data_IF_033811575094
#
_entry.id   IF_033811575094
#
_cell.length_a   1.000
_cell.length_b   1.000
_cell.length_c   1.000
_cell.angle_alpha   90.00
_cell.angle_beta   90.00
_cell.angle_gamma   90.00
#
_symmetry.space_group_name_H-M   'P 1'
#
loop_
_entity.id
_entity.type
_entity.pdbx_description
1 polymer ?
#
# COMPACT_ATOMS: atom_id res chain seq x y z
N UNK A 1 -5.00 -6.84 17.47
CA UNK A 1 -3.94 -6.45 18.13
C UNK A 1 -4.07 -4.73 18.75
N UNK A 2 -3.86 -4.44 20.23
CA UNK A 2 -4.72 -3.17 20.25
C UNK A 2 -3.12 -2.99 20.45
N UNK A 3 -2.53 -1.45 19.68
CA UNK A 3 -1.37 -1.17 20.53
C UNK A 3 -1.46 0.33 21.61
N UNK A 4 -1.34 0.04 22.76
CA UNK A 4 -1.63 1.17 23.81
C UNK A 4 -0.14 1.86 24.03
N UNK A 5 -0.07 2.77 23.29
CA UNK A 5 0.96 3.58 23.51
C UNK A 5 1.33 3.73 25.15
N UNK A 6 2.59 3.43 26.06
CA UNK A 6 2.36 3.99 27.54
C UNK A 6 2.97 4.94 27.15
N UNK A 7 2.19 6.02 27.45
CA UNK A 7 2.93 7.64 27.79
C UNK A 7 2.82 7.88 29.28
N UNK A 8 2.49 7.12 29.78
CA UNK A 8 2.44 7.63 31.57
C UNK A 8 3.64 7.44 32.36
N UNK A 9 4.29 6.31 32.09
CA UNK A 9 5.56 6.10 33.06
C UNK A 9 6.78 5.14 32.05
N UNK A 10 7.55 6.00 31.53
CA UNK A 10 8.55 6.22 30.70
C UNK A 10 9.80 5.70 31.09
N UNK A 11 9.97 4.31 31.72
CA UNK A 11 11.52 4.45 32.33
C UNK A 11 12.50 4.08 31.26
N UNK A 12 13.25 5.47 30.92
CA UNK A 12 14.18 5.55 29.87
C UNK A 12 15.43 4.91 29.90
N UNK A 13 15.80 4.33 31.25
CA UNK A 13 17.30 3.71 31.96
C UNK A 13 17.26 2.45 30.40
N UNK A 14 16.45 1.80 29.81
CA UNK A 14 16.39 0.84 28.85
C UNK A 14 16.15 0.75 27.93
N UNK A 15 16.68 0.20 27.13
CA UNK A 15 17.08 0.45 25.59
C UNK A 15 15.43 -0.36 24.95
N UNK A 16 14.64 0.32 24.20
CA UNK A 16 13.58 -0.02 23.37
C UNK A 16 14.01 -0.84 22.18
N UNK A 17 12.61 -1.86 22.65
CA UNK A 17 12.71 -2.94 21.21
C UNK A 17 11.68 -2.08 19.84
N UNK A 18 12.37 -2.33 18.90
CA UNK A 18 11.97 -2.10 17.43
C UNK A 18 10.08 -2.70 17.50
N UNK A 19 9.36 -2.28 16.67
CA UNK A 19 8.38 -3.03 16.72
C UNK A 19 8.42 -4.25 15.98
N UNK A 20 9.58 -4.35 15.38
CA UNK A 20 9.61 -5.40 14.63
C UNK A 20 10.47 -6.64 15.40
N UNK A 21 10.84 -6.04 16.44
CA UNK A 21 11.41 -7.17 17.21
C UNK A 21 10.38 -7.69 18.06
N UNK A 22 9.41 -7.47 18.48
CA UNK A 22 7.78 -7.73 18.98
C UNK A 22 7.11 -8.56 18.14
N UNK A 23 7.21 -8.80 16.78
CA UNK A 23 6.59 -9.84 15.88
C UNK A 23 6.86 -10.85 15.65
N UNK A 24 6.86 -11.85 15.44
CA UNK A 24 7.29 -13.41 15.67
C UNK A 24 7.90 -13.58 14.40
N UNK A 25 8.71 -14.11 14.28
CA UNK A 25 9.96 -14.57 12.91
C UNK A 25 8.92 -14.72 11.67
N UNK A 26 7.98 -15.55 11.48
CA UNK A 26 7.21 -16.01 10.24
C UNK A 26 6.37 -14.80 9.57
N UNK A 27 6.04 -13.59 10.53
CA UNK A 27 5.56 -12.70 10.18
C UNK A 27 5.78 -11.85 8.88
N UNK A 28 4.78 -11.97 7.98
CA UNK A 28 5.15 -11.21 6.58
C UNK A 28 4.83 -9.47 6.59
N UNK A 29 5.67 -8.69 6.39
CA UNK A 29 5.98 -7.64 6.34
C UNK A 29 5.74 -6.98 4.90
N UNK A 30 4.48 -6.09 4.80
CA UNK A 30 4.33 -4.98 3.98
C UNK A 30 4.42 -3.54 3.68
N UNK A 31 5.39 -3.34 2.90
CA UNK A 31 5.20 -2.18 2.66
C UNK A 31 4.93 -1.64 1.04
N UNK A 32 4.15 -0.49 1.31
CA UNK A 32 3.55 0.10 0.08
C UNK A 32 4.36 0.96 -0.42
N UNK A 33 5.66 1.60 0.38
CA UNK A 33 6.87 2.68 -0.14
C UNK A 33 8.01 2.25 1.08
N UNK A 34 8.77 1.67 0.28
CA UNK A 34 9.72 1.23 1.12
C UNK A 34 10.98 2.34 1.39
N UNK A 35 11.30 3.03 0.60
CA UNK A 35 12.37 4.05 0.20
C UNK A 35 11.67 5.44 0.89
N UNK A 36 10.47 5.77 0.59
CA UNK A 36 9.96 6.79 1.15
C UNK A 36 9.85 6.20 2.87
N UNK A 37 9.50 5.42 3.25
CA UNK A 37 9.12 4.92 4.83
C UNK A 37 11.09 5.22 5.08
N UNK A 38 11.91 4.38 4.58
CA UNK A 38 13.48 4.73 5.36
C UNK A 38 13.46 6.15 5.15
N UNK A 39 13.34 6.86 4.24
CA UNK A 39 13.51 8.30 4.15
C UNK A 39 12.78 9.35 5.48
N UNK A 40 11.37 8.96 5.52
CA UNK A 40 11.12 9.46 6.79
C UNK A 40 11.55 8.83 8.07
N UNK A 41 11.98 7.76 8.57
CA UNK A 41 13.01 6.97 9.33
C UNK A 41 14.05 7.94 9.89
N UNK A 42 14.78 8.15 8.81
CA UNK A 42 15.94 9.30 8.90
C UNK A 42 15.95 10.35 9.03
N UNK A 43 14.74 11.05 8.62
CA UNK A 43 14.12 12.80 8.71
C UNK A 43 14.21 12.18 10.19
N UNK A 44 13.14 11.55 11.19
CA UNK A 44 12.89 11.68 12.58
C UNK A 44 14.06 11.37 13.56
N UNK A 45 14.95 10.56 12.97
CA UNK A 45 15.98 10.26 13.64
C UNK A 45 17.06 11.35 13.72
N UNK A 46 17.51 12.13 12.52
CA UNK A 46 18.50 13.10 12.48
C UNK A 46 17.60 14.11 12.95
N UNK A 47 16.62 14.68 13.38
CA UNK A 47 15.67 15.68 13.83
C UNK A 47 16.04 15.38 15.40
N UNK A 48 15.90 13.98 16.13
CA UNK A 48 16.10 13.97 17.14
C UNK A 48 17.48 14.31 17.31
N UNK A 49 18.30 13.61 16.81
CA UNK A 49 20.07 13.72 16.94
C UNK A 49 19.94 15.60 17.17
N UNK A 50 19.59 16.14 15.82
CA UNK A 50 19.96 17.79 16.36
C UNK A 50 19.25 18.26 17.38
N UNK A 51 18.21 17.96 17.87
CA UNK A 51 17.48 18.32 19.06
C UNK A 51 18.33 17.69 20.61
N UNK A 52 19.36 16.64 20.70
CA UNK A 52 19.95 15.88 21.45
C UNK A 52 21.17 16.61 21.34
N UNK A 53 21.78 17.24 20.22
CA UNK A 53 22.64 18.08 20.06
C UNK A 53 22.53 19.63 20.60
N UNK A 54 21.69 19.60 20.78
CA UNK A 54 21.23 21.50 20.64
C UNK A 54 21.04 21.68 22.56
N UNK A 55 20.81 20.51 22.97
CA UNK A 55 20.66 20.75 24.66
C UNK A 55 21.60 19.78 25.92
N UNK A 56 22.15 21.12 26.58
CA UNK A 56 22.90 21.13 27.59
C UNK A 56 22.99 19.42 28.77
N UNK A 57 21.78 19.31 28.80
CA UNK A 57 21.41 18.08 30.24
C UNK A 57 20.62 17.60 29.19
N UNK A 58 21.05 16.44 28.00
CA UNK A 58 20.11 15.29 27.54
C UNK A 58 20.40 13.99 28.48
N UNK A 59 19.17 13.36 28.54
CA UNK A 59 19.47 12.27 29.79
C UNK A 59 19.29 11.15 28.56
N UNK A 60 18.82 11.11 27.31
CA UNK A 60 18.76 9.96 26.69
C UNK A 60 19.55 10.26 25.25
N UNK A 61 20.49 9.75 24.63
CA UNK A 61 20.97 9.54 23.29
C UNK A 61 19.41 9.33 21.85
N UNK A 62 19.98 9.52 20.93
CA UNK A 62 18.35 9.19 19.93
C UNK A 62 18.50 7.57 19.53
N UNK A 63 19.62 6.88 19.53
CA UNK A 63 19.91 5.43 19.40
C UNK A 63 19.14 4.99 20.92
N UNK A 64 18.82 5.07 21.84
CA UNK A 64 18.10 4.63 22.80
C UNK A 64 16.95 4.62 23.19
N UNK A 65 16.19 5.47 22.10
CA UNK A 65 14.87 6.15 21.77
C UNK A 65 14.25 5.83 19.95
N UNK A 66 15.11 5.69 19.45
CA UNK A 66 14.62 5.78 18.13
C UNK A 66 15.40 4.43 17.22
N UNK A 67 15.04 4.45 16.29
CA UNK A 67 15.33 3.15 15.42
C UNK A 67 15.69 3.94 14.21
N UNK A 68 16.90 3.75 13.54
CA UNK A 68 17.34 4.14 12.06
C UNK A 68 17.09 3.35 10.69
N UNK A 69 17.28 4.34 9.66
CA UNK A 69 17.06 3.44 8.52
C UNK A 69 17.74 2.03 8.46
N UNK A 70 18.83 2.36 8.73
CA UNK A 70 20.16 1.32 8.81
C UNK A 70 19.61 -0.24 9.42
N UNK A 71 19.66 0.41 10.59
CA UNK A 71 19.30 -0.75 11.75
C UNK A 71 17.85 -1.37 11.16
N UNK A 72 16.67 -1.12 10.54
CA UNK A 72 15.25 -1.48 10.24
C UNK A 72 16.09 -2.69 8.61
N UNK A 73 16.54 -1.95 7.65
CA UNK A 73 17.08 -2.57 6.47
C UNK A 73 17.92 -4.02 7.46
N UNK A 74 18.75 -3.78 7.95
CA UNK A 74 19.27 -5.13 8.63
C UNK A 74 18.08 -5.93 9.14
N UNK A 75 17.45 -5.41 10.08
CA UNK A 75 16.50 -6.39 10.80
C UNK A 75 15.18 -7.10 9.39
N UNK A 76 14.97 -6.40 8.47
CA UNK A 76 14.37 -6.96 7.63
C UNK A 76 14.89 -7.95 6.29
N UNK A 77 16.14 -7.52 6.16
CA UNK A 77 16.88 -8.56 4.86
C UNK A 77 16.45 -10.14 5.63
N UNK A 78 15.83 -10.48 6.51
CA UNK A 78 16.32 -12.01 6.82
C UNK A 78 14.63 -12.42 7.24
N UNK A 79 13.98 -11.06 6.95
CA UNK A 79 12.63 -11.39 7.26
C UNK A 79 11.79 -12.06 5.89
N UNK A 80 10.61 -12.31 5.88
CA UNK A 80 9.65 -12.45 4.89
C UNK A 80 8.64 -10.87 4.76
N UNK A 81 8.99 -10.10 3.36
CA UNK A 81 8.59 -9.44 3.41
C UNK A 81 8.30 -8.88 1.92
N UNK A 82 7.03 -8.27 1.49
CA UNK A 82 6.99 -7.71 0.31
C UNK A 82 7.02 -6.42 0.43
N UNK A 83 7.17 -5.90 -1.07
CA UNK A 83 7.72 -4.75 -1.15
C UNK A 83 6.66 -4.41 -2.34
N UNK A 84 5.71 -3.22 -2.38
CA UNK A 84 5.45 -2.75 -3.62
C UNK A 84 6.12 -1.74 -4.22
N UNK A 85 7.00 -1.25 -5.08
CA UNK A 85 8.10 -0.84 -6.16
C UNK A 85 9.44 -1.15 -5.69
N UNK A 86 9.90 -0.69 -6.90
CA UNK A 86 11.38 -1.25 -6.62
C UNK A 86 12.39 -0.41 -5.63
N UNK A 87 12.95 -1.08 -4.56
CA UNK A 87 13.88 -0.66 -3.72
C UNK A 87 14.90 0.11 -3.66
N UNK A 88 15.98 0.94 -4.24
CA UNK A 88 17.45 1.01 -3.77
C UNK A 88 18.05 0.44 -3.00
N UNK A 89 17.44 0.34 -1.64
CA UNK A 89 18.12 -0.45 -0.44
C UNK A 89 17.98 -2.27 -0.19
N UNK A 90 17.22 -2.58 -1.22
CA UNK A 90 17.24 -4.20 -1.15
C UNK A 90 17.52 -4.65 -2.29
N UNK A 91 18.93 -5.18 -2.56
CA UNK A 91 19.12 -5.95 -3.68
C UNK A 91 18.69 -6.64 -4.67
N UNK A 92 18.45 -8.16 -3.39
CA UNK A 92 18.29 -9.43 -3.80
C UNK A 92 17.22 -9.63 -3.47
N UNK A 93 15.67 -9.42 -4.32
CA UNK A 93 14.82 -9.65 -4.13
C UNK A 93 14.03 -9.95 -5.47
N UNK A 94 13.27 -11.42 -5.30
CA UNK A 94 12.59 -11.88 -6.41
C UNK A 94 11.62 -10.71 -7.25
N UNK A 95 11.45 -10.74 -8.21
CA UNK A 95 10.36 -9.65 -8.72
C UNK A 95 9.82 -10.08 -9.29
N UNK A 96 8.58 -9.65 -9.04
CA UNK A 96 7.20 -9.72 -9.82
C UNK A 96 6.91 -8.64 -10.60
N UNK A 97 6.72 -8.49 -12.00
CA UNK A 97 5.96 -7.61 -12.13
C UNK A 97 4.73 -7.70 -12.71
N UNK A 98 3.55 -6.55 -12.38
CA UNK A 98 2.44 -7.03 -12.60
C UNK A 98 2.29 -5.83 -13.97
N UNK A 99 1.67 -6.07 -14.97
CA UNK A 99 1.49 -5.12 -16.43
C UNK A 99 -0.33 -4.68 -15.70
N UNK A 100 -0.42 -4.05 -15.35
CA UNK A 100 -1.78 -3.19 -14.78
C UNK A 100 -1.72 -1.85 -14.98
N UNK A 101 -2.65 -1.51 -15.40
CA UNK A 101 -2.76 0.46 -16.25
C UNK A 101 -4.23 0.63 -15.23
N UNK A 102 -4.16 1.78 -14.65
CA UNK A 102 -5.51 2.06 -13.71
C UNK A 102 -6.40 2.54 -14.55
N UNK A 103 -7.68 2.01 -14.82
CA UNK A 103 -8.99 2.23 -15.20
C UNK A 103 -9.21 3.43 -15.33
N UNK A 104 -9.80 4.39 -16.65
CA UNK A 104 -9.78 5.86 -16.77
C UNK A 104 -10.95 6.15 -15.95
N UNK A 105 -10.90 7.63 -15.64
CA UNK A 105 -12.26 7.89 -15.20
C UNK A 105 -13.26 8.44 -16.35
N UNK A 106 -14.52 7.84 -16.28
CA UNK A 106 -15.52 8.14 -16.97
C UNK A 106 -16.25 9.36 -16.01
N UNK A 107 -16.20 9.69 -15.24
CA UNK A 107 -16.64 11.14 -14.62
C UNK A 107 -18.34 10.79 -14.84
N UNK A 108 -19.09 9.75 -14.45
CA UNK A 108 -20.51 9.65 -14.81
C UNK A 108 -20.99 9.40 -16.05
N UNK A 109 -20.01 9.41 -16.43
CA UNK A 109 -20.48 9.31 -18.26
C UNK A 109 -20.81 8.12 -18.82
N UNK A 110 -21.91 7.39 -18.81
CA UNK A 110 -21.85 6.05 -19.09
C UNK A 110 -21.82 5.75 -20.81
N UNK A 111 -21.95 6.69 -21.38
CA UNK A 111 -21.26 6.45 -22.49
C UNK A 111 -19.74 6.03 -23.02
N UNK A 112 -18.87 7.06 -22.46
CA UNK A 112 -17.53 7.04 -22.30
C UNK A 112 -17.54 5.04 -21.60
N UNK A 113 -17.56 4.61 -21.03
CA UNK A 113 -17.57 3.76 -20.20
C UNK A 113 -17.96 2.50 -21.28
N UNK A 114 -19.01 2.59 -21.79
CA UNK A 114 -19.52 1.99 -23.07
C UNK A 114 -18.59 1.74 -23.90
N UNK A 115 -18.22 3.09 -24.74
CA UNK A 115 -17.22 2.97 -25.50
C UNK A 115 -16.06 2.43 -25.36
N UNK A 116 -15.76 2.46 -23.80
CA UNK A 116 -14.30 1.61 -23.41
C UNK A 116 -14.03 0.38 -23.23
N UNK A 117 -15.64 -0.26 -22.82
CA UNK A 117 -15.72 -1.96 -22.78
C UNK A 117 -15.93 -2.27 -24.14
N UNK A 118 -16.28 -1.90 -24.79
CA UNK A 118 -16.66 -2.28 -26.12
C UNK A 118 -15.25 -2.22 -26.77
N UNK A 119 -14.19 -1.03 -26.84
CA UNK A 119 -12.73 -1.17 -27.44
C UNK A 119 -12.11 -2.21 -26.80
N UNK A 120 -12.54 -2.61 -25.19
CA UNK A 120 -11.44 -3.52 -24.32
C UNK A 120 -12.26 -4.99 -25.71
N UNK A 121 -13.36 -4.81 -25.02
CA UNK A 121 -13.68 -6.71 -25.97
C UNK A 121 -13.20 -6.89 -27.38
N UNK A 122 -12.93 -5.39 -28.20
CA UNK A 122 -12.66 -5.73 -29.60
C UNK A 122 -10.87 -5.72 -29.09
N UNK A 123 -10.66 -5.49 -28.45
CA UNK A 123 -8.78 -6.20 -28.13
C UNK A 123 -8.71 -7.47 -27.60
N UNK A 124 -9.63 -8.27 -26.84
CA UNK A 124 -9.91 -9.54 -26.54
C UNK A 124 -9.95 -9.48 -24.85
N UNK A 125 -9.98 -8.30 -24.33
CA UNK A 125 -10.16 -8.20 -23.06
C UNK A 125 -11.38 -8.87 -22.17
N UNK A 126 -11.39 -9.23 -21.42
CA UNK A 126 -13.02 -9.71 -20.57
C UNK A 126 -13.01 -9.00 -19.67
N UNK A 127 -14.36 -8.02 -19.70
CA UNK A 127 -14.89 -7.05 -18.58
C UNK A 127 -15.49 -7.17 -17.95
N UNK A 128 -14.66 -6.84 -16.24
CA UNK A 128 -15.91 -7.43 -15.31
C UNK A 128 -15.96 -6.24 -14.19
N UNK A 129 -17.42 -5.83 -14.13
CA UNK A 129 -18.10 -5.26 -13.28
C UNK A 129 -17.76 -5.51 -12.27
N UNK A 130 -17.27 -4.83 -11.22
CA UNK A 130 -17.55 -4.73 -9.54
C UNK A 130 -18.33 -4.15 -8.63
N UNK A 131 -19.53 -4.86 -8.10
CA UNK A 131 -20.45 -3.99 -7.95
C UNK A 131 -20.54 -3.96 -6.38
N UNK A 132 -20.81 -3.50 -5.25
CA UNK A 132 -21.05 -3.31 -4.04
C UNK A 132 -21.97 -4.33 -3.33
N UNK A 133 -23.38 -4.37 -4.48
CA UNK A 133 -24.34 -4.94 -4.23
C UNK A 133 -25.24 -5.25 -5.16
N UNK A 134 -26.21 -6.02 -5.09
CA UNK A 134 -27.28 -7.09 -6.68
C UNK A 134 -27.79 -5.63 -6.84
N UNK A 135 -28.14 -4.35 -6.15
CA UNK A 135 -28.87 -3.49 -6.56
C UNK A 135 -27.84 -2.42 -8.03
N UNK A 136 -27.37 -2.43 -7.65
CA UNK A 136 -25.67 -1.66 -8.03
C UNK A 136 -25.03 -2.75 -9.91
N UNK A 137 -25.33 -3.88 -9.46
CA UNK A 137 -25.20 -4.50 -10.35
C UNK A 137 -26.18 -4.44 -11.53
N UNK A 138 -27.35 -4.78 -11.12
CA UNK A 138 -29.11 -4.00 -11.63
C UNK A 138 -29.35 -2.45 -12.33
N UNK A 139 -28.89 -2.02 -11.66
CA UNK A 139 -29.32 -0.34 -12.00
C UNK A 139 -27.98 -0.39 -13.33
N UNK A 140 -26.94 -1.15 -13.48
CA UNK A 140 -25.92 -0.71 -15.03
C UNK A 140 -26.42 -2.02 -15.89
N UNK A 141 -27.12 -2.91 -15.47
CA UNK A 141 -27.73 -3.92 -16.60
C UNK A 141 -28.81 -2.49 -17.10
N UNK A 142 -29.76 -1.73 -16.46
CA UNK A 142 -30.85 -1.79 -16.88
C UNK A 142 -30.29 0.16 -17.82
N UNK A 143 -29.26 0.72 -16.88
CA UNK A 143 -28.37 1.71 -18.23
C UNK A 143 -27.93 1.44 -19.20
N UNK A 144 -27.29 0.28 -19.28
CA UNK A 144 -26.97 0.00 -20.63
C UNK A 144 -27.93 -1.00 -21.54
N UNK A 145 -29.50 -1.05 -21.50
CA UNK A 145 -30.48 -1.86 -21.94
C UNK A 145 -31.18 -0.48 -22.52
N UNK A 146 -30.75 0.18 -21.30
CA UNK A 146 -31.39 2.18 -21.90
C UNK A 146 -30.90 2.69 -23.11
N UNK A 147 -29.55 2.47 -23.07
CA UNK A 147 -28.65 2.84 -24.02
C UNK A 147 -28.93 2.34 -25.50
N UNK A 148 -29.76 1.24 -25.25
CA UNK A 148 -29.34 0.36 -27.16
C UNK A 148 -27.88 0.16 -27.54
N UNK A 149 -27.06 0.24 -26.56
CA UNK A 149 -25.75 -0.37 -26.92
C UNK A 149 -25.39 -1.75 -26.34
N UNK A 150 -25.01 -2.52 -27.11
CA UNK A 150 -24.76 -3.89 -27.18
C UNK A 150 -23.40 -3.68 -26.12
N UNK A 151 -23.07 -4.40 -24.79
CA UNK A 151 -21.63 -4.34 -23.88
C UNK A 151 -21.91 -5.80 -23.56
N UNK A 152 -20.41 -6.04 -23.87
CA UNK A 152 -20.11 -8.14 -23.42
C UNK A 152 -19.28 -7.71 -21.88
N UNK A 153 -19.78 -7.98 -20.76
CA UNK A 153 -18.81 -8.21 -20.03
C UNK A 153 -19.68 -8.86 -18.45
N UNK A 154 -19.14 -9.29 -17.41
CA UNK A 154 -19.76 -10.18 -16.04
C UNK A 154 -19.61 -8.85 -15.18
N UNK A 155 -20.11 -9.41 -14.11
CA UNK A 155 -20.77 -8.94 -12.65
C UNK A 155 -19.99 -9.60 -11.85
N UNK A 156 -19.71 -9.07 -10.86
CA UNK A 156 -19.22 -9.37 -9.29
C UNK A 156 -19.72 -8.60 -8.29
N UNK A 157 -20.22 -9.25 -7.37
CA UNK A 157 -20.64 -8.22 -6.34
C UNK A 157 -19.52 -8.93 -5.23
N UNK A 158 -18.45 -7.82 -5.13
CA UNK A 158 -17.62 -7.30 -4.69
C UNK A 158 -17.17 -6.30 -4.83
N UNK A 159 -16.65 -5.61 -3.62
CA UNK A 159 -15.94 -3.98 -3.96
C UNK A 159 -14.64 -4.06 -4.37
N UNK A 160 -14.36 -3.47 -4.88
CA UNK A 160 -13.05 -3.00 -5.13
C UNK A 160 -12.55 -1.36 -5.57
N UNK A 161 -11.36 -1.23 -4.91
CA UNK A 161 -11.66 0.18 -4.44
C UNK A 161 -10.59 0.73 -5.60
N UNK A 162 -10.41 0.20 -6.98
CA UNK A 162 -9.95 1.15 -7.98
C UNK A 162 -9.99 0.19 -8.92
N UNK A 163 -10.69 0.54 -10.50
CA UNK A 163 -10.52 -0.51 -11.47
C UNK A 163 -9.19 -0.72 -12.07
N UNK A 164 -8.73 -1.50 -12.95
CA UNK A 164 -7.52 -1.64 -13.40
C UNK A 164 -7.75 -2.64 -14.70
N UNK A 165 -6.89 -2.41 -15.35
CA UNK A 165 -6.58 -3.09 -17.02
C UNK A 165 -5.47 -3.95 -16.55
N UNK A 166 -5.63 -5.52 -16.87
CA UNK A 166 -4.33 -6.34 -17.04
C UNK A 166 -3.98 -6.91 -18.37
N UNK A 167 -3.00 -6.73 -18.56
CA UNK A 167 -2.42 -7.26 -19.90
C UNK A 167 -1.37 -8.40 -19.56
N UNK A 168 -2.26 -9.82 -19.13
CA UNK A 168 -1.34 -10.71 -19.45
C UNK A 168 -0.04 -11.92 -20.65
#
# INVERSE_FOLDING_TARGET
ITIIPNTSNIDFSNKRDSIIDFFHENTLYVFNDFDQTMKILNQLYSGAEKIYNSKINNDHAPETLFINDTEIIEKIKNKNAIIFEPSFHIKKIKKIQINQNPQPSFNKKFNLLIDHLNNNSDKGFENVIFCSNENQAKRFHDIFQEMEIPVKYKTIIKPLYKGFEDEE
#
